data_IF_054620891307
#
_entry.id   IF_054620891307
#
_cell.length_a   1.000
_cell.length_b   1.000
_cell.length_c   1.000
_cell.angle_alpha   90.00
_cell.angle_beta   90.00
_cell.angle_gamma   90.00
#
_symmetry.space_group_name_H-M   'P 1'
#
loop_
_entity.id
_entity.type
_entity.pdbx_description
1 polymer ?
#
# COMPACT_ATOMS: atom_id res chain seq x y z
N UNK A 1 5.68 20.63 -21.33
CA UNK A 1 4.39 19.28 -20.71
C UNK A 1 3.95 19.63 -19.10
N UNK A 2 2.71 20.36 -18.99
CA UNK A 2 2.81 20.70 -17.44
C UNK A 2 2.10 19.61 -17.21
N UNK A 3 2.12 18.87 -15.25
CA UNK A 3 1.91 18.18 -14.93
C UNK A 3 0.31 18.56 -14.48
N UNK A 4 -0.42 17.50 -14.67
CA UNK A 4 -2.02 17.65 -14.06
C UNK A 4 -2.37 17.90 -12.49
N UNK A 5 -2.50 19.14 -12.16
CA UNK A 5 -2.52 18.99 -10.62
C UNK A 5 -3.82 18.61 -10.69
N UNK A 6 -3.37 17.71 -9.09
CA UNK A 6 -4.02 16.19 -8.80
C UNK A 6 -5.13 17.21 -7.60
N UNK A 7 -5.27 18.26 -7.75
CA UNK A 7 -6.20 19.00 -6.80
C UNK A 7 -7.47 19.19 -6.99
N UNK A 8 -7.72 18.84 -8.55
CA UNK A 8 -9.70 18.61 -9.15
C UNK A 8 -10.39 17.26 -8.69
N UNK A 9 -9.61 16.50 -7.64
CA UNK A 9 -10.32 15.18 -7.87
C UNK A 9 -11.71 15.40 -6.48
N UNK A 10 -12.54 16.18 -6.50
CA UNK A 10 -13.76 16.73 -6.40
C UNK A 10 -14.98 16.47 -6.86
N UNK A 11 -14.44 16.68 -8.20
CA UNK A 11 -15.54 16.12 -9.51
C UNK A 11 -15.37 14.75 -9.54
N UNK A 12 -15.63 13.77 -9.44
CA UNK A 12 -15.82 12.60 -9.86
C UNK A 12 -15.64 11.90 -11.33
N UNK A 13 -14.55 11.10 -11.62
CA UNK A 13 -14.10 11.18 -12.94
C UNK A 13 -15.38 10.89 -13.70
N UNK A 14 -15.84 10.82 -14.94
CA UNK A 14 -16.73 10.27 -15.74
C UNK A 14 -16.91 9.13 -15.76
N UNK A 15 -17.97 8.02 -15.68
CA UNK A 15 -18.23 6.97 -15.57
C UNK A 15 -17.80 6.58 -16.77
N UNK A 16 -17.64 6.85 -17.95
CA UNK A 16 -17.33 6.94 -18.98
C UNK A 16 -15.18 6.66 -19.22
N UNK A 17 -15.01 7.39 -18.43
CA UNK A 17 -13.61 7.44 -18.06
C UNK A 17 -12.74 6.41 -17.64
N UNK A 18 -13.69 6.12 -16.01
CA UNK A 18 -13.99 5.61 -14.98
C UNK A 18 -13.38 3.95 -15.74
N UNK A 19 -14.68 3.75 -16.76
CA UNK A 19 -15.08 2.71 -17.66
C UNK A 19 -13.21 2.42 -18.62
N UNK A 20 -13.27 2.97 -19.07
CA UNK A 20 -12.51 2.67 -20.06
C UNK A 20 -10.97 2.67 -19.50
N UNK A 21 -10.59 3.20 -18.29
CA UNK A 21 -9.51 2.94 -18.11
C UNK A 21 -9.18 1.38 -17.23
N UNK A 22 -10.57 1.04 -16.62
CA UNK A 22 -10.86 -0.41 -15.80
C UNK A 22 -10.91 -1.35 -17.17
N UNK A 23 -11.54 -0.99 -18.30
CA UNK A 23 -11.77 -1.84 -19.55
C UNK A 23 -9.70 -2.26 -20.02
N UNK A 24 -8.92 -0.85 -20.03
CA UNK A 24 -7.71 -1.03 -20.31
C UNK A 24 -6.94 -1.98 -19.66
N UNK A 25 -7.40 -2.14 -18.18
CA UNK A 25 -6.27 -3.03 -17.28
C UNK A 25 -6.84 -3.73 -17.71
N UNK A 26 -8.16 -4.51 -17.55
CA UNK A 26 -8.50 -6.19 -17.77
C UNK A 26 -8.28 -6.59 -19.35
N UNK A 27 -8.13 -5.53 -20.42
CA UNK A 27 -7.63 -5.92 -21.95
C UNK A 27 -6.27 -6.38 -21.52
N UNK A 28 -5.31 -5.66 -20.75
CA UNK A 28 -3.67 -5.49 -20.79
C UNK A 28 -3.68 -7.04 -19.97
N UNK A 29 -4.44 -7.39 -19.03
CA UNK A 29 -4.38 -8.27 -18.00
C UNK A 29 -4.87 -9.57 -18.47
N UNK A 30 -5.34 -9.42 -19.62
CA UNK A 30 -5.79 -11.22 -20.58
C UNK A 30 -4.97 -11.24 -21.58
N UNK A 31 -4.85 -10.45 -22.03
CA UNK A 31 -3.45 -10.55 -23.32
C UNK A 31 -2.45 -11.81 -22.82
N UNK A 32 -2.96 -12.56 -23.94
CA UNK A 32 -1.98 -14.05 -23.91
C UNK A 32 -0.60 -14.16 -23.39
N UNK A 33 0.16 -13.42 -22.14
CA UNK A 33 1.06 -12.99 -21.52
C UNK A 33 0.98 -13.44 -20.18
N UNK A 34 1.31 -14.56 -19.59
CA UNK A 34 0.82 -14.42 -18.15
C UNK A 34 2.10 -13.38 -17.14
N UNK A 35 3.12 -12.72 -17.97
CA UNK A 35 3.53 -11.68 -17.91
C UNK A 35 3.16 -10.59 -17.69
N UNK A 36 2.28 -9.99 -18.08
CA UNK A 36 0.70 -9.24 -18.18
C UNK A 36 0.86 -8.01 -16.61
N UNK A 37 0.21 -9.29 -16.03
CA UNK A 37 -0.27 -8.83 -14.63
C UNK A 37 1.25 -8.30 -13.36
N UNK A 38 2.02 -9.19 -13.77
CA UNK A 38 3.12 -8.41 -12.53
C UNK A 38 3.67 -7.38 -13.24
N UNK A 39 3.91 -7.04 -15.22
CA UNK A 39 4.32 -5.70 -15.63
C UNK A 39 3.52 -4.62 -15.12
N UNK A 40 2.44 -4.93 -15.48
CA UNK A 40 1.24 -3.97 -14.97
C UNK A 40 1.44 -3.84 -13.72
N UNK A 41 1.84 -4.30 -12.64
CA UNK A 41 1.94 -4.48 -11.49
C UNK A 41 3.51 -3.25 -10.94
N UNK A 42 4.29 -3.54 -11.50
CA UNK A 42 5.30 -2.68 -12.03
C UNK A 42 4.78 -1.40 -12.29
N UNK A 43 4.53 -1.37 -13.20
CA UNK A 43 4.06 0.00 -13.88
C UNK A 43 3.27 0.98 -13.04
N UNK A 44 2.65 -0.01 -12.42
CA UNK A 44 1.65 1.15 -11.01
C UNK A 44 2.86 1.42 -9.73
N UNK A 45 3.48 0.80 -9.41
CA UNK A 45 4.39 0.92 -8.64
C UNK A 45 5.33 2.14 -8.72
N UNK A 46 6.06 1.79 -10.15
CA UNK A 46 6.24 3.08 -10.41
C UNK A 46 6.14 4.43 -11.00
N UNK A 47 4.73 4.40 -11.17
CA UNK A 47 4.02 5.45 -11.19
C UNK A 47 3.56 6.31 -10.08
N UNK A 48 3.28 5.55 -8.99
CA UNK A 48 3.22 5.86 -7.97
C UNK A 48 4.39 6.37 -7.00
N UNK A 49 5.48 5.85 -7.39
CA UNK A 49 6.87 6.35 -6.91
C UNK A 49 7.51 7.65 -7.78
N UNK A 50 6.82 7.81 -8.87
CA UNK A 50 6.92 9.36 -9.65
C UNK A 50 6.11 10.20 -9.30
N UNK A 51 4.61 10.28 -9.01
CA UNK A 51 3.87 10.93 -8.67
C UNK A 51 4.42 11.08 -7.20
N UNK A 52 4.70 10.51 -5.77
CA UNK A 52 5.31 10.95 -4.81
C UNK A 52 6.30 11.72 -4.64
N UNK A 53 7.47 11.67 -5.65
CA UNK A 53 8.43 12.45 -5.66
C UNK A 53 7.82 13.08 -6.45
N UNK A 54 7.40 13.43 -7.29
CA UNK A 54 6.71 15.48 -7.88
C UNK A 54 5.67 16.13 -6.73
N UNK A 55 5.23 15.33 -5.64
CA UNK A 55 4.64 15.71 -4.65
C UNK A 55 5.93 16.27 -3.83
N UNK A 56 6.81 15.63 -3.33
CA UNK A 56 7.50 16.14 -2.47
C UNK A 56 8.39 17.09 -3.29
N UNK A 57 8.63 17.28 -4.32
CA UNK A 57 9.29 18.60 -5.50
C UNK A 57 8.61 19.56 -5.25
N UNK A 58 7.19 19.64 -5.41
CA UNK A 58 6.42 20.72 -5.47
C UNK A 58 5.91 20.67 -3.51
N UNK A 59 6.30 20.61 -2.58
CA UNK A 59 6.24 21.03 -1.75
C UNK A 59 7.74 21.54 -1.05
N UNK A 60 9.00 21.11 -1.69
CA UNK A 60 9.98 21.66 -0.95
C UNK A 60 10.29 23.23 -1.26
N UNK A 61 10.99 24.05 -0.21
CA UNK A 61 10.80 25.79 -0.94
C UNK A 61 11.56 25.55 -2.52
N UNK A 62 11.48 26.59 -3.14
CA UNK A 62 12.74 27.08 -3.91
C UNK A 62 13.65 27.65 -3.88
N UNK A 63 13.64 28.19 -2.88
CA UNK A 63 15.16 28.81 -2.13
C UNK A 63 15.40 28.52 -0.44
N UNK A 64 15.74 27.84 -0.21
CA UNK A 64 16.34 27.56 1.38
C UNK A 64 17.10 28.56 1.85
N UNK A 65 17.46 29.74 1.45
CA UNK A 65 17.73 31.17 2.60
C UNK A 65 16.61 31.96 2.28
N UNK A 66 15.70 32.09 1.87
CA UNK A 66 14.49 32.68 2.39
C UNK A 66 13.70 32.76 3.67
N UNK A 67 14.15 31.38 4.35
CA UNK A 67 13.33 31.26 5.28
C UNK A 67 13.97 31.91 6.62
N UNK A 68 13.37 33.09 7.96
CA UNK A 68 14.39 33.57 8.77
C UNK A 68 13.56 32.58 10.30
N UNK A 69 12.92 31.96 9.98
CA UNK A 69 12.01 31.08 10.99
C UNK A 69 12.09 29.55 10.90
N UNK A 70 12.49 28.92 10.99
CA UNK A 70 12.85 27.32 10.96
C UNK A 70 11.37 26.82 11.57
N UNK A 71 11.55 26.71 12.73
CA UNK A 71 9.87 26.26 13.54
C UNK A 71 8.59 26.60 13.01
N UNK A 72 8.30 27.79 12.07
CA UNK A 72 6.84 28.05 11.81
C UNK A 72 7.17 27.35 10.21
N UNK A 73 8.30 27.72 9.19
CA UNK A 73 8.75 27.18 8.28
C UNK A 73 8.31 25.13 8.55
N UNK A 74 8.56 24.48 9.75
CA UNK A 74 8.05 23.30 9.99
C UNK A 74 6.67 22.90 9.97
N UNK A 75 5.66 24.00 10.72
CA UNK A 75 4.93 23.57 10.57
C UNK A 75 4.03 23.30 9.57
N UNK A 76 4.20 24.96 9.17
CA UNK A 76 3.66 25.04 7.65
C UNK A 76 3.77 24.05 6.71
N UNK A 77 5.21 23.08 6.59
CA UNK A 77 5.39 22.17 5.97
C UNK A 77 4.96 20.39 6.68
N UNK A 78 4.44 20.48 7.40
CA UNK A 78 3.84 19.53 8.24
C UNK A 78 2.33 19.42 7.48
N UNK A 79 1.48 20.35 7.78
CA UNK A 79 0.23 20.86 7.18
C UNK A 79 0.15 20.48 5.66
N UNK A 80 1.25 21.04 4.57
CA UNK A 80 1.10 20.95 3.52
C UNK A 80 1.23 19.41 3.16
N UNK A 81 2.07 18.65 3.78
CA UNK A 81 2.50 17.21 3.86
C UNK A 81 0.97 16.56 4.04
N UNK A 82 0.13 16.90 5.18
CA UNK A 82 -1.31 16.32 5.74
C UNK A 82 -1.83 16.53 4.24
N UNK A 83 -2.35 17.12 3.43
CA UNK A 83 -3.35 18.15 2.61
C UNK A 83 -2.68 17.20 1.46
N UNK A 84 -1.62 17.19 0.98
CA UNK A 84 -0.86 16.72 0.15
C UNK A 84 -1.53 14.98 0.19
N UNK A 85 -1.09 14.53 1.25
CA UNK A 85 -1.29 13.14 1.46
C UNK A 85 -2.23 12.41 1.40
N UNK A 86 -3.56 13.24 1.73
CA UNK A 86 -5.11 13.40 1.49
C UNK A 86 -5.81 13.11 0.32
N UNK A 87 -5.22 14.11 -0.19
CA UNK A 87 -5.47 13.70 -1.71
C UNK A 87 -4.79 12.42 -2.84
N UNK A 88 -3.65 12.41 -2.73
CA UNK A 88 -2.67 11.52 -3.03
C UNK A 88 -3.64 9.80 -2.36
N UNK A 89 -3.78 9.70 -0.95
CA UNK A 89 -4.80 9.04 -0.70
C UNK A 89 -6.02 8.50 -1.20
N UNK A 90 -6.92 9.52 -1.66
CA UNK A 90 -7.81 9.13 -2.36
C UNK A 90 -7.82 9.25 -3.84
N UNK A 91 -6.73 9.53 -3.84
CA UNK A 91 -6.37 9.17 -5.45
C UNK A 91 -6.08 7.68 -5.61
N UNK A 92 -5.14 7.56 -4.77
CA UNK A 92 -4.72 5.64 -4.84
C UNK A 92 -6.24 4.91 -4.36
N UNK A 93 -7.05 5.16 -3.73
CA UNK A 93 -8.43 4.64 -3.70
C UNK A 93 -9.27 4.84 -4.73
N UNK A 94 -9.13 5.71 -5.78
CA UNK A 94 -10.09 5.31 -6.94
C UNK A 94 -8.47 4.69 -8.13
N UNK A 95 -7.51 4.76 -8.26
CA UNK A 95 -6.74 3.40 -8.91
C UNK A 95 -7.01 2.28 -8.47
N UNK A 96 -7.53 1.88 -7.12
CA UNK A 96 -7.59 0.54 -6.98
C UNK A 96 -8.76 0.12 -7.23
N UNK A 97 -9.81 1.19 -7.11
CA UNK A 97 -10.76 0.60 -7.85
C UNK A 97 -10.87 0.36 -9.44
N UNK A 98 -10.52 1.34 -9.71
CA UNK A 98 -9.83 0.72 -11.21
C UNK A 98 -8.72 -0.76 -11.52
N UNK A 99 -8.39 -1.12 -10.37
CA UNK A 99 -7.75 -2.02 -10.74
C UNK A 99 -7.91 -3.28 -10.27
N UNK A 100 -9.02 -3.04 -9.62
CA UNK A 100 -9.64 -4.65 -8.65
C UNK A 100 -9.47 -5.62 -9.47
N UNK A 101 -9.67 -5.69 -10.91
CA UNK A 101 -9.04 -7.14 -11.67
C UNK A 101 -7.84 -7.83 -11.23
N UNK A 102 -6.54 -6.41 -11.35
CA UNK A 102 -5.37 -7.02 -11.09
C UNK A 102 -5.50 -7.41 -9.68
N UNK A 103 -5.98 -6.58 -8.63
CA UNK A 103 -5.70 -7.36 -7.28
C UNK A 103 -6.69 -8.55 -7.10
N UNK A 104 -7.88 -8.56 -7.49
CA UNK A 104 -8.42 -10.10 -7.78
C UNK A 104 -7.57 -11.32 -8.14
N UNK A 105 -6.99 -11.09 -9.39
CA UNK A 105 -6.26 -12.05 -10.01
C UNK A 105 -5.07 -12.32 -10.41
N UNK A 106 -4.52 -11.48 -9.76
CA UNK A 106 -2.76 -10.92 -9.32
C UNK A 106 -2.47 -11.05 -8.28
N UNK A 107 -2.85 -9.75 -7.43
CA UNK A 107 -2.16 -9.61 -6.33
C UNK A 107 -2.98 -10.98 -5.36
N UNK A 108 -4.10 -11.40 -4.88
CA UNK A 108 -4.74 -12.38 -4.76
C UNK A 108 -4.03 -13.57 -4.38
N UNK A 109 -3.75 -14.02 -6.11
CA UNK A 109 -2.92 -15.69 -6.36
C UNK A 109 -1.31 -15.29 -5.82
N UNK A 110 -0.69 -14.14 -5.52
CA UNK A 110 0.58 -14.18 -5.11
C UNK A 110 0.76 -14.00 -4.06
N UNK A 111 -0.53 -13.19 -3.15
CA UNK A 111 -0.77 -13.42 -1.67
C UNK A 111 -0.47 -14.88 -1.58
N UNK A 112 -1.63 -15.72 -2.08
CA UNK A 112 -1.84 -17.02 -1.89
C UNK A 112 -0.63 -17.98 -1.49
N UNK A 113 0.71 -17.32 -3.01
CA UNK A 113 1.61 -18.03 -3.00
C UNK A 113 2.85 -17.49 -2.41
N UNK A 114 2.07 -16.78 -0.90
CA UNK A 114 3.29 -16.40 0.06
C UNK A 114 4.21 -15.32 -0.58
N UNK A 115 3.91 -14.44 -1.34
CA UNK A 115 4.86 -13.56 -1.76
C UNK A 115 3.68 -11.96 -1.18
N UNK A 116 2.69 -12.21 -0.16
CA UNK A 116 2.23 -11.18 0.71
C UNK A 116 3.27 -10.31 1.37
N UNK A 117 2.28 -9.23 2.40
CA UNK A 117 3.35 -8.73 3.88
C UNK A 117 3.70 -10.08 4.57
N UNK A 118 2.55 -10.70 5.28
CA UNK A 118 2.84 -11.91 6.20
C UNK A 118 3.82 -13.08 5.48
N UNK A 119 4.70 -12.33 4.63
CA UNK A 119 5.90 -13.64 4.32
C UNK A 119 6.55 -14.30 5.44
N UNK A 120 7.03 -15.55 5.31
CA UNK A 120 7.62 -16.07 6.19
C UNK A 120 9.29 -15.45 6.61
N UNK A 121 9.63 -15.23 5.51
CA UNK A 121 10.63 -14.54 5.09
C UNK A 121 10.50 -13.15 6.07
N UNK A 122 9.83 -12.38 6.81
CA UNK A 122 9.87 -11.52 7.10
C UNK A 122 8.90 -11.53 8.82
N UNK A 123 9.03 -13.48 8.83
CA UNK A 123 8.65 -13.31 10.26
C UNK A 123 10.32 -14.21 11.16
N UNK A 124 10.33 -13.26 11.87
CA UNK A 124 10.96 -13.25 12.71
C UNK A 124 12.88 -13.41 12.28
N UNK A 125 13.79 -12.98 13.33
CA UNK A 125 15.03 -13.42 13.47
C UNK A 125 15.41 -14.59 12.65
N UNK A 126 16.33 -13.70 11.88
CA UNK A 126 17.33 -15.21 10.93
C UNK A 126 17.98 -16.23 11.22
N UNK A 127 18.06 -16.32 12.29
CA UNK A 127 18.35 -17.30 13.72
C UNK A 127 17.34 -18.70 13.68
N UNK A 128 15.88 -17.99 13.92
CA UNK A 128 14.40 -18.80 13.81
C UNK A 128 14.30 -19.02 12.77
N UNK A 129 14.66 -18.62 11.89
CA UNK A 129 14.46 -19.15 10.40
C UNK A 129 15.31 -20.05 9.70
N UNK A 130 16.34 -20.30 10.28
CA UNK A 130 17.82 -21.15 9.74
C UNK A 130 17.00 -22.71 10.86
N UNK A 131 16.80 -22.55 11.87
CA UNK A 131 16.28 -23.52 12.59
C UNK A 131 15.34 -24.68 12.39
N UNK A 132 14.21 -23.35 12.27
CA UNK A 132 12.95 -23.60 11.59
C UNK A 132 12.56 -23.93 9.89
N UNK A 133 13.48 -23.65 9.69
CA UNK A 133 12.90 -24.11 8.39
C UNK A 133 13.46 -25.71 7.65
N UNK A 134 13.92 -26.35 8.35
CA UNK A 134 14.07 -27.85 8.35
C UNK A 134 13.23 -28.63 9.21
N UNK A 135 12.23 -27.82 10.45
CA UNK A 135 11.28 -28.54 11.13
C UNK A 135 10.16 -28.11 10.11
N UNK A 136 10.00 -27.30 9.46
CA UNK A 136 8.87 -26.57 8.34
C UNK A 136 8.63 -27.58 7.19
N UNK A 137 9.20 -28.38 7.12
CA UNK A 137 8.73 -29.18 5.95
C UNK A 137 8.44 -30.19 6.88
N UNK A 138 8.17 -30.53 7.64
CA UNK A 138 7.78 -31.90 8.79
C UNK A 138 6.52 -31.40 9.08
N UNK A 139 6.70 -30.42 9.79
CA UNK A 139 5.01 -30.06 10.27
C UNK A 139 4.14 -28.55 10.11
N UNK A 140 3.58 -28.83 8.72
CA UNK A 140 2.85 -27.50 8.14
C UNK A 140 2.05 -27.31 8.74
N UNK A 141 0.94 -27.88 9.68
CA UNK A 141 0.02 -27.26 10.49
C UNK A 141 0.83 -26.50 11.60
N UNK A 142 1.64 -27.13 12.24
CA UNK A 142 2.19 -26.16 13.41
C UNK A 142 2.68 -24.76 12.97
N UNK A 143 3.34 -24.80 11.54
CA UNK A 143 3.73 -23.95 11.06
C UNK A 143 2.75 -22.20 10.79
N UNK A 144 1.53 -23.05 10.43
CA UNK A 144 0.53 -22.45 9.81
C UNK A 144 0.02 -21.53 11.39
N UNK A 145 -0.08 -22.38 12.55
CA UNK A 145 -0.40 -21.62 13.68
C UNK A 145 0.57 -21.09 14.35
N UNK A 146 1.85 -21.15 13.94
CA UNK A 146 3.02 -19.81 14.64
C UNK A 146 2.92 -18.48 13.55
N UNK A 147 2.37 -18.96 11.99
CA UNK A 147 1.57 -17.79 11.20
C UNK A 147 1.21 -17.07 11.55
N UNK A 148 0.12 -17.37 12.27
CA UNK A 148 -1.13 -17.21 12.68
C UNK A 148 -1.02 -16.34 14.00
N UNK A 149 -0.27 -16.43 14.79
CA UNK A 149 0.27 -15.81 16.09
C UNK A 149 0.93 -14.50 15.52
N UNK A 150 2.06 -15.12 14.99
CA UNK A 150 3.08 -13.77 14.39
C UNK A 150 1.87 -12.73 13.64
N UNK A 151 0.78 -12.93 12.70
CA UNK A 151 -0.22 -12.06 11.85
C UNK A 151 -0.65 -11.22 13.65
N UNK A 152 -0.99 -11.94 14.00
CA UNK A 152 -1.84 -11.43 15.14
C UNK A 152 -1.07 -10.43 15.99
N UNK A 153 0.11 -10.68 16.30
CA UNK A 153 1.39 -10.08 17.07
C UNK A 153 1.53 -8.47 16.20
N UNK A 154 2.05 -9.08 14.98
CA UNK A 154 1.79 -7.68 14.08
C UNK A 154 0.87 -7.11 13.60
N UNK A 155 -0.64 -7.28 13.55
CA UNK A 155 -1.75 -6.61 13.52
C UNK A 155 -2.13 -5.95 14.82
N UNK A 156 -1.66 -6.02 16.05
CA UNK A 156 -1.73 -5.25 17.53
C UNK A 156 -0.73 -4.65 17.18
N UNK A 157 0.54 -4.23 16.52
CA UNK A 157 1.00 -3.19 16.44
C UNK A 157 0.63 -2.08 15.68
N UNK A 158 -0.58 -2.38 14.63
CA UNK A 158 -1.43 -1.69 13.54
C UNK A 158 -2.47 -1.23 13.92
N UNK A 159 -2.49 -1.39 15.49
CA UNK A 159 -3.84 -0.94 15.87
C UNK A 159 -5.26 -1.53 16.33
N UNK A 160 -4.53 -2.94 15.33
CA UNK A 160 -6.05 -3.89 16.01
C UNK A 160 -5.75 -4.94 17.25
N UNK A 161 -6.86 -4.39 18.08
CA UNK A 161 -7.17 -5.03 19.34
C UNK A 161 -8.18 -5.58 19.37
N UNK A 162 -8.37 -6.65 20.01
CA UNK A 162 -9.34 -7.80 19.62
C UNK A 162 -10.55 -7.70 21.32
N UNK A 163 -9.59 -6.58 22.10
CA UNK A 163 -9.77 -6.15 23.67
C UNK A 163 -11.00 -4.83 23.35
N UNK A 164 -10.70 -3.95 22.04
CA UNK A 164 -11.24 -2.88 21.34
C UNK A 164 -12.31 -3.57 21.07
N UNK A 165 -13.20 -4.75 21.18
CA UNK A 165 -14.55 -4.97 20.43
C UNK A 165 -15.50 -4.37 21.47
N UNK A 166 -15.99 -3.00 20.86
CA UNK A 166 -17.35 -2.63 21.48
C UNK A 166 -16.71 -0.99 21.74
N UNK A 167 -15.15 -0.77 22.13
CA UNK A 167 -14.45 0.85 22.20
C UNK A 167 -14.24 1.29 20.62
N UNK A 168 -14.30 2.51 20.71
CA UNK A 168 -14.52 3.02 19.07
C UNK A 168 -15.13 2.64 18.22
N UNK A 169 -16.20 3.59 17.61
CA UNK A 169 -17.08 2.44 16.34
C UNK A 169 -16.46 1.94 15.30
N UNK A 170 -17.08 0.96 14.87
CA UNK A 170 -16.82 -0.22 13.67
C UNK A 170 -16.88 -1.11 14.49
N UNK A 171 -17.04 -2.66 13.13
CA UNK A 171 -17.16 -4.10 13.70
C UNK A 171 -15.80 -4.77 13.51
N UNK A 172 -15.14 -5.56 14.35
CA UNK A 172 -14.22 -6.24 14.38
C UNK A 172 -13.67 -6.49 13.04
N UNK A 173 -14.40 -7.00 12.37
CA UNK A 173 -13.79 -7.34 10.98
C UNK A 173 -13.40 -5.91 10.27
N UNK A 174 -14.10 -4.48 10.79
CA UNK A 174 -13.53 -3.76 9.99
C UNK A 174 -12.32 -3.39 10.60
N UNK A 175 -11.76 -3.48 11.83
CA UNK A 175 -10.51 -2.85 12.52
C UNK A 175 -9.66 -3.47 11.78
N UNK A 176 -10.12 -5.11 11.38
CA UNK A 176 -9.29 -6.25 11.21
C UNK A 176 -8.58 -5.20 9.96
N UNK A 177 -9.41 -5.37 9.34
CA UNK A 177 -9.67 -5.02 7.54
C UNK A 177 -8.57 -3.31 7.51
N UNK A 178 -9.03 -2.77 8.64
CA UNK A 178 -8.09 -1.05 8.43
C UNK A 178 -6.38 -1.56 8.86
N UNK A 179 -6.03 -2.29 9.79
CA UNK A 179 -5.18 -2.62 10.76
C UNK A 179 -4.31 -3.82 9.44
N UNK A 180 -4.66 -4.33 8.66
CA UNK A 180 -4.89 -5.11 7.36
C UNK A 180 -3.81 -4.09 6.43
N UNK A 181 -4.51 -2.91 6.16
CA UNK A 181 -4.48 -2.21 5.05
C UNK A 181 -3.18 -1.20 5.34
N UNK A 182 -2.85 -0.78 6.76
CA UNK A 182 -2.07 -0.36 7.46
C UNK A 182 -0.83 -0.89 7.90
N UNK A 183 -0.55 -2.12 7.45
CA UNK A 183 0.48 -3.66 8.03
C UNK A 183 1.06 -3.18 5.85
N UNK A 184 0.01 -3.48 5.20
CA UNK A 184 0.08 -3.56 3.49
C UNK A 184 0.94 -2.54 3.60
N UNK A 185 0.42 -0.88 3.79
CA UNK A 185 1.35 0.28 3.36
C UNK A 185 2.74 0.52 4.16
N UNK A 186 2.78 0.09 5.61
CA UNK A 186 3.87 -0.45 6.10
C UNK A 186 4.98 -1.53 6.06
N UNK A 187 4.62 -1.98 4.83
CA UNK A 187 5.59 -3.54 4.37
C UNK A 187 6.48 -2.85 3.55
N UNK A 188 7.78 -3.84 3.43
CA UNK A 188 8.72 -3.42 2.58
C UNK A 188 8.55 -3.73 1.01
N UNK A 189 9.31 -2.84 -0.01
CA UNK A 189 9.57 -2.99 -1.04
C UNK A 189 9.13 -3.78 -2.11
N UNK A 190 9.81 -5.08 -1.79
CA UNK A 190 9.54 -6.14 -2.41
C UNK A 190 8.10 -7.38 -2.29
N UNK A 191 8.07 -6.72 -1.72
CA UNK A 191 6.11 -7.19 -0.92
C UNK A 191 5.07 -6.90 -2.10
N UNK A 192 4.33 -8.10 -2.63
CA UNK A 192 2.55 -8.20 -3.24
C UNK A 192 1.64 -7.41 -2.41
N UNK A 193 1.26 -6.66 -2.46
CA UNK A 193 -0.20 -5.99 -1.77
C UNK A 193 -0.78 -5.37 -2.70
N UNK A 194 -2.17 -4.72 -1.96
CA UNK A 194 -2.91 -4.19 -3.21
C UNK A 194 -2.83 -3.07 -3.28
N UNK A 195 -2.55 -2.81 -4.71
CA UNK A 195 -2.63 -1.07 -5.64
C UNK A 195 -2.58 -0.21 -4.81
N UNK A 196 -3.68 -0.12 -3.84
CA UNK A 196 -4.15 1.21 -2.60
C UNK A 196 -2.68 1.49 -1.82
N UNK A 197 -1.99 -0.07 -0.97
CA UNK A 197 -1.41 -0.13 -0.58
C UNK A 197 0.36 -0.16 -1.01
N UNK A 198 0.66 -0.17 -2.14
CA UNK A 198 1.66 0.02 -2.47
C UNK A 198 1.83 1.72 -3.21
N UNK A 199 0.81 2.48 -3.42
CA UNK A 199 0.75 3.54 -3.64
C UNK A 199 0.71 4.80 -2.18
N UNK A 200 0.44 3.96 -1.30
CA UNK A 200 0.74 4.72 0.44
C UNK A 200 1.93 4.46 0.73
N UNK A 201 2.60 3.21 0.70
CA UNK A 201 3.75 2.49 0.73
C UNK A 201 4.95 3.29 -0.30
N UNK A 202 4.51 3.75 -1.25
CA UNK A 202 5.27 5.13 -2.02
C UNK A 202 5.81 6.27 -1.55
N UNK A 203 4.13 6.55 -1.20
CA UNK A 203 4.29 7.71 -0.28
C UNK A 203 5.05 7.85 0.45
N UNK A 204 5.54 6.85 1.63
CA UNK A 204 6.13 6.74 2.59
C UNK A 204 7.32 6.72 2.44
N UNK A 205 7.80 6.19 1.20
CA UNK A 205 9.32 5.99 1.08
C UNK A 205 9.70 7.31 -0.07
N UNK A 206 9.15 7.44 -0.45
CA UNK A 206 9.16 8.59 -1.37
C UNK A 206 9.09 10.28 -1.12
N UNK A 207 8.46 10.45 -0.04
CA UNK A 207 8.45 11.94 0.66
C UNK A 207 8.40 12.14 2.20
#
# INVERSE_FOLDING_TARGET
>A
MRARDISDIKSGMNYQTYMKGYTAIVNFSRQNSSDNPPKLYERFDAYFADVARSILASLLPVDPAASKDDSIEELILGSRIVARFEAYKDGAAFVDRMSAYLNRHYVRREVDEGKGWSRKENIVDKKMFEDAAQEWRAHPAEMQKLMKKWREKELKRWGFSQEDQGRGGGTAAEKETMAVQRAEAGSKLFVVVSTRAVALRRFRTEV
#
